data_IF_052046169064
#
_entry.id   IF_052046169064
#
_cell.length_a   1.000
_cell.length_b   1.000
_cell.length_c   1.000
_cell.angle_alpha   90.00
_cell.angle_beta   90.00
_cell.angle_gamma   90.00
#
_symmetry.space_group_name_H-M   'P 1'
#
loop_
_entity.id
_entity.type
_entity.pdbx_description
1 polymer ?
#
# COMPACT_ATOMS: atom_id res chain seq x y z
N UNK A 1 49.64 -55.07 7.20
CA UNK A 1 49.43 -53.77 8.07
C UNK A 1 49.24 -52.95 6.47
N UNK A 2 49.66 -53.17 5.33
CA UNK A 2 49.40 -51.57 4.51
C UNK A 2 48.08 -52.09 3.54
N UNK A 3 47.67 -53.45 3.70
CA UNK A 3 46.41 -53.27 3.26
C UNK A 3 45.25 -53.25 4.03
N UNK A 4 45.20 -53.98 5.13
CA UNK A 4 44.27 -53.45 6.23
C UNK A 4 43.65 -51.93 6.19
N UNK A 5 44.76 -51.16 6.31
CA UNK A 5 45.18 -49.82 6.38
C UNK A 5 43.75 -49.26 4.85
N UNK A 6 44.27 -49.72 3.75
CA UNK A 6 43.23 -49.63 1.99
C UNK A 6 42.16 -49.51 2.56
N UNK A 7 41.71 -51.01 2.60
CA UNK A 7 40.21 -51.49 2.81
C UNK A 7 39.54 -50.60 4.40
N UNK A 8 40.00 -50.54 5.22
CA UNK A 8 39.51 -48.96 6.54
C UNK A 8 39.33 -47.56 5.38
N UNK A 9 40.30 -47.13 4.58
CA UNK A 9 40.28 -46.16 4.06
C UNK A 9 39.10 -46.16 3.09
N UNK A 10 38.95 -47.50 2.23
CA UNK A 10 37.79 -47.43 1.51
C UNK A 10 36.31 -47.30 1.87
N UNK A 11 36.31 -48.15 2.85
CA UNK A 11 35.00 -48.21 3.82
C UNK A 11 34.87 -46.69 4.63
N UNK A 12 35.53 -46.25 5.04
CA UNK A 12 35.22 -45.06 5.35
C UNK A 12 34.90 -44.07 4.24
N UNK A 13 35.64 -44.15 3.22
CA UNK A 13 34.56 -43.29 2.06
C UNK A 13 33.65 -43.41 1.67
N UNK A 14 33.11 -45.15 1.45
CA UNK A 14 32.02 -44.89 1.26
C UNK A 14 30.84 -44.87 1.69
N UNK A 15 30.80 -44.85 3.23
CA UNK A 15 30.10 -44.67 4.97
C UNK A 15 29.94 -42.79 4.67
N UNK A 16 31.12 -42.22 4.20
CA UNK A 16 30.97 -40.26 3.65
C UNK A 16 30.28 -40.61 2.76
N UNK A 17 29.85 -41.52 1.77
CA UNK A 17 29.09 -40.76 0.64
C UNK A 17 27.68 -41.40 0.42
N UNK A 18 27.35 -42.53 1.67
CA UNK A 18 26.25 -43.05 1.89
C UNK A 18 25.44 -42.05 3.07
N UNK A 19 26.40 -40.95 3.60
CA UNK A 19 25.90 -40.03 4.69
C UNK A 19 25.41 -38.33 3.74
N UNK A 20 26.04 -38.55 2.30
CA UNK A 20 25.63 -37.35 2.10
C UNK A 20 24.02 -37.53 1.17
N UNK A 21 23.52 -38.51 1.24
CA UNK A 21 22.14 -38.77 0.19
C UNK A 21 21.03 -38.58 0.73
N UNK A 22 20.93 -37.91 2.63
CA UNK A 22 19.67 -38.26 3.09
C UNK A 22 19.77 -36.80 3.67
N UNK A 23 19.76 -35.63 3.13
CA UNK A 23 19.06 -34.17 3.13
C UNK A 23 18.06 -34.98 3.35
N UNK A 24 16.84 -34.62 4.19
CA UNK A 24 15.61 -34.46 4.43
C UNK A 24 14.93 -33.67 3.59
N UNK A 25 14.31 -33.91 2.49
CA UNK A 25 13.75 -32.62 1.73
C UNK A 25 13.08 -32.05 2.48
N UNK A 26 13.13 -30.80 2.74
CA UNK A 26 12.24 -30.11 2.88
C UNK A 26 10.96 -30.08 2.56
N UNK A 27 10.38 -30.99 3.81
CA UNK A 27 8.51 -30.50 3.37
C UNK A 27 8.29 -29.09 3.20
N UNK A 28 8.49 -28.26 2.06
CA UNK A 28 8.00 -27.03 1.69
C UNK A 28 6.19 -27.68 1.84
N UNK A 29 6.14 -26.89 3.50
CA UNK A 29 4.65 -26.52 3.56
C UNK A 29 3.87 -25.68 2.47
N UNK A 30 3.04 -26.45 2.21
CA UNK A 30 2.13 -25.83 1.23
C UNK A 30 1.25 -24.24 2.18
N UNK A 31 2.04 -23.11 0.96
CA UNK A 31 1.49 -21.73 1.71
C UNK A 31 0.57 -21.99 1.85
N UNK A 32 -0.41 -21.15 3.15
CA UNK A 32 -1.33 -20.83 3.54
C UNK A 32 -2.78 -19.92 3.10
N UNK A 33 -3.11 -19.87 2.47
CA UNK A 33 -4.42 -19.07 1.93
C UNK A 33 -4.74 -18.17 2.65
N UNK A 34 -4.36 -16.41 2.32
CA UNK A 34 -4.88 -15.46 3.14
C UNK A 34 -5.84 -14.82 2.51
N UNK A 35 -6.08 -14.71 1.41
CA UNK A 35 -7.43 -14.11 0.67
C UNK A 35 -8.07 -15.15 -0.70
N UNK A 36 -9.25 -14.57 -1.40
CA UNK A 36 -9.67 -15.31 -1.82
C UNK A 36 -10.10 -14.01 -2.68
N UNK A 37 -10.13 -14.55 -4.35
CA UNK A 37 -10.54 -13.47 -4.95
C UNK A 37 -11.44 -14.16 -6.22
N UNK A 38 -11.64 -13.61 -7.30
CA UNK A 38 -12.19 -13.88 -8.71
C UNK A 38 -11.52 -13.74 -9.73
N UNK A 39 -10.95 -14.06 -10.55
CA UNK A 39 -10.86 -14.61 -11.73
C UNK A 39 -11.08 -13.59 -12.68
N UNK A 40 -10.98 -12.24 -13.06
CA UNK A 40 -11.46 -11.52 -14.08
C UNK A 40 -11.38 -12.35 -15.71
N UNK A 41 -10.26 -12.46 -16.31
CA UNK A 41 -9.87 -13.04 -17.32
C UNK A 41 -9.45 -14.73 -17.10
N UNK A 42 -8.99 -15.38 -18.44
CA UNK A 42 -7.55 -16.21 -18.15
C UNK A 42 -6.23 -15.48 -17.93
N UNK A 43 -6.19 -16.32 -16.77
CA UNK A 43 -5.02 -15.68 -15.98
C UNK A 43 -3.94 -17.05 -16.27
N UNK A 44 -2.48 -16.78 -16.60
CA UNK A 44 -1.08 -17.56 -16.34
C UNK A 44 -0.51 -17.04 -15.13
N UNK A 45 -0.35 -18.40 -14.40
CA UNK A 45 0.13 -18.61 -13.45
C UNK A 45 2.15 -18.72 -13.50
N UNK A 46 2.63 -17.97 -13.03
CA UNK A 46 4.34 -17.77 -12.97
C UNK A 46 4.88 -18.72 -12.42
N UNK A 47 6.42 -18.98 -12.13
CA UNK A 47 6.92 -19.52 -11.33
C UNK A 47 7.44 -18.32 -10.32
N UNK A 48 7.86 -17.00 -11.47
CA UNK A 48 8.20 -15.86 -10.54
C UNK A 48 7.59 -15.29 -10.78
N UNK A 49 7.50 -13.29 -10.14
CA UNK A 49 7.21 -12.12 -10.16
C UNK A 49 7.35 -11.37 -11.26
N UNK A 50 7.25 -12.47 -12.97
CA UNK A 50 8.20 -11.68 -13.89
C UNK A 50 7.39 -12.00 -15.31
N UNK A 51 6.85 -11.38 -16.47
CA UNK A 51 5.97 -11.93 -17.32
C UNK A 51 6.87 -12.74 -18.24
N UNK A 52 8.34 -12.32 -17.71
CA UNK A 52 9.11 -13.60 -18.62
C UNK A 52 9.43 -15.08 -18.13
N UNK A 53 8.65 -14.81 -16.83
CA UNK A 53 8.71 -16.50 -16.20
C UNK A 53 7.95 -17.46 -16.82
N UNK A 54 8.51 -18.56 -16.51
CA UNK A 54 8.17 -19.93 -16.58
C UNK A 54 6.18 -20.41 -16.47
N UNK A 55 5.59 -20.46 -17.27
CA UNK A 55 4.33 -20.80 -16.93
C UNK A 55 3.98 -21.76 -16.22
N UNK A 56 3.42 -22.18 -14.68
CA UNK A 56 3.38 -23.17 -14.24
C UNK A 56 2.06 -23.96 -13.93
N UNK A 57 1.28 -23.25 -14.17
CA UNK A 57 -0.76 -23.45 -14.00
C UNK A 57 -1.03 -22.44 -15.17
N UNK A 58 -2.80 -22.43 -14.76
CA UNK A 58 -3.51 -21.35 -15.38
C UNK A 58 -4.76 -21.05 -14.58
N UNK A 59 -5.57 -20.34 -14.39
CA UNK A 59 -6.82 -19.83 -14.06
C UNK A 59 -8.13 -19.47 -14.93
N UNK A 60 -9.28 -20.03 -15.26
CA UNK A 60 -9.83 -19.68 -16.13
C UNK A 60 -11.12 -18.30 -15.88
N UNK A 61 -11.27 -17.45 -16.60
CA UNK A 61 -11.54 -16.46 -16.16
C UNK A 61 -13.12 -16.94 -15.21
N UNK A 62 -13.63 -16.31 -14.00
CA UNK A 62 -14.69 -16.83 -13.34
C UNK A 62 -14.33 -17.26 -12.07
N UNK A 63 -12.87 -18.06 -12.27
CA UNK A 63 -12.03 -18.76 -10.99
C UNK A 63 -11.84 -18.26 -10.02
N UNK A 64 -12.39 -19.22 -8.70
CA UNK A 64 -11.75 -18.81 -7.08
C UNK A 64 -9.98 -18.61 -7.60
N UNK A 65 -9.97 -17.76 -6.81
CA UNK A 65 -8.07 -17.75 -6.74
C UNK A 65 -7.71 -17.46 -5.19
N UNK A 66 -6.83 -18.31 -4.72
CA UNK A 66 -6.24 -18.07 -3.25
C UNK A 66 -5.31 -17.47 -3.37
N UNK A 67 -4.98 -16.34 -2.75
CA UNK A 67 -3.99 -15.61 -2.50
C UNK A 67 -3.42 -15.61 -0.87
N UNK A 68 -1.87 -16.22 -1.30
CA UNK A 68 -1.13 -16.30 0.41
C UNK A 68 0.09 -15.38 0.44
N UNK A 69 0.22 -14.38 -0.39
CA UNK A 69 1.41 -12.95 -0.28
C UNK A 69 0.99 -12.20 -1.67
N UNK A 70 1.40 -10.95 -1.33
CA UNK A 70 1.38 -10.22 -2.28
C UNK A 70 2.23 -8.82 -2.65
N UNK A 71 2.87 -8.33 -3.84
CA UNK A 71 3.38 -7.23 -4.12
C UNK A 71 3.09 -6.34 -4.61
N UNK A 72 3.36 -4.75 -4.81
CA UNK A 72 2.34 -3.48 -5.48
C UNK A 72 1.69 -4.61 -6.64
N UNK A 73 2.67 -5.28 -7.41
CA UNK A 73 1.68 -5.37 -9.11
C UNK A 73 1.68 -6.90 -9.53
N UNK A 74 1.95 -7.96 -8.58
CA UNK A 74 2.44 -9.02 -8.08
C UNK A 74 1.65 -9.98 -7.17
N UNK A 75 0.47 -10.93 -7.44
CA UNK A 75 0.05 -11.80 -6.29
C UNK A 75 0.67 -13.07 -6.35
N UNK A 76 1.08 -13.54 -5.35
CA UNK A 76 1.10 -15.32 -4.92
C UNK A 76 0.13 -15.88 -4.86
N UNK A 77 0.07 -17.11 -5.47
CA UNK A 77 -1.30 -17.83 -5.28
C UNK A 77 -0.90 -19.03 -4.99
N UNK A 78 -1.60 -19.98 -4.50
CA UNK A 78 -2.07 -21.61 -4.62
C UNK A 78 -3.07 -21.45 -5.30
N UNK A 79 -2.74 -23.11 -6.01
CA UNK A 79 -3.79 -23.99 -6.70
C UNK A 79 -3.54 -25.05 -6.63
N UNK A 80 -3.71 -25.90 -6.19
CA UNK A 80 -3.49 -27.53 -5.31
C UNK A 80 -2.46 -27.48 -5.09
N UNK A 81 -1.13 -28.57 -6.03
CA UNK A 81 0.16 -28.33 -5.38
C UNK A 81 0.85 -27.30 -6.17
N UNK A 82 0.22 -26.65 -6.86
CA UNK A 82 0.74 -25.65 -7.68
C UNK A 82 1.20 -24.02 -7.17
N UNK A 83 2.11 -23.68 -6.34
CA UNK A 83 2.63 -22.84 -5.79
C UNK A 83 2.86 -21.14 -6.95
N UNK A 84 2.29 -19.93 -7.55
CA UNK A 84 3.04 -19.27 -8.45
C UNK A 84 2.95 -17.84 -8.23
N UNK A 85 2.92 -16.79 -9.24
CA UNK A 85 2.86 -15.47 -9.24
C UNK A 85 1.79 -15.08 -10.52
N UNK A 86 0.57 -14.28 -10.38
CA UNK A 86 -0.32 -13.86 -11.21
C UNK A 86 -0.19 -12.18 -11.12
N UNK A 87 -0.86 -11.83 -12.44
CA UNK A 87 -0.57 -10.00 -12.23
C UNK A 87 -1.97 -9.61 -11.06
N UNK A 88 -1.57 -8.62 -10.15
CA UNK A 88 -2.37 -8.59 -9.29
C UNK A 88 -4.24 -7.73 -9.96
N UNK A 89 -3.80 -7.21 -11.08
CA UNK A 89 -5.19 -6.50 -11.41
C UNK A 89 -6.09 -7.88 -12.22
N UNK A 90 -5.56 -9.09 -12.77
CA UNK A 90 -6.44 -10.09 -13.41
C UNK A 90 -7.55 -10.60 -12.27
N UNK A 91 -7.14 -9.83 -11.00
CA UNK A 91 -8.66 -10.98 -10.08
C UNK A 91 -9.09 -9.32 -9.64
N UNK A 92 -10.51 -9.43 -8.90
CA UNK A 92 -11.41 -8.57 -8.54
C UNK A 92 -11.64 -9.69 -6.57
N UNK A 93 -12.31 -8.54 -6.20
CA UNK A 93 -13.16 -9.10 -5.02
C UNK A 93 -12.64 -9.74 -4.15
N UNK A 94 -11.70 -8.98 -3.78
CA UNK A 94 -10.12 -9.70 -2.88
C UNK A 94 -10.54 -9.47 -1.43
N UNK A 95 -11.16 -10.67 -0.83
CA UNK A 95 -11.44 -10.16 0.45
C UNK A 95 -10.64 -11.52 1.07
N UNK A 96 -10.52 -11.57 3.07
CA UNK A 96 -9.71 -12.33 3.70
C UNK A 96 -10.59 -13.32 3.97
N UNK A 97 -10.02 -14.60 3.57
CA UNK A 97 -10.00 -15.86 4.07
C UNK A 97 -10.81 -16.15 5.96
N UNK A 98 -10.33 -15.02 6.45
CA UNK A 98 -10.73 -14.67 7.95
C UNK A 98 -10.98 -13.58 8.13
N UNK A 99 -12.26 -13.29 8.28
CA UNK A 99 -12.72 -11.96 8.85
C UNK A 99 -11.86 -11.28 9.81
N UNK A 100 -11.35 -11.31 10.59
CA UNK A 100 -10.29 -11.01 11.75
C UNK A 100 -8.99 -10.38 10.90
N UNK A 101 -8.68 -10.44 9.57
CA UNK A 101 -7.37 -10.15 8.82
C UNK A 101 -7.68 -8.70 8.49
N UNK A 102 -6.65 -8.27 8.26
CA UNK A 102 -6.58 -6.62 7.83
C UNK A 102 -7.42 -6.65 6.02
N UNK A 103 -7.82 -5.43 5.47
CA UNK A 103 -8.48 -5.68 4.17
C UNK A 103 -7.48 -5.64 3.22
N UNK A 104 -7.35 -6.38 2.22
CA UNK A 104 -6.22 -6.78 0.87
C UNK A 104 -5.93 -5.64 0.15
N UNK A 105 -4.47 -5.84 0.26
CA UNK A 105 -3.72 -4.44 -0.30
C UNK A 105 -3.30 -3.56 0.51
N UNK A 106 -3.56 -3.62 1.92
CA UNK A 106 -3.02 -2.73 3.24
C UNK A 106 -1.68 -2.88 2.55
N UNK A 107 -0.81 -2.06 3.24
CA UNK A 107 0.34 -2.12 4.03
C UNK A 107 0.55 -0.92 4.96
N UNK A 108 1.48 -1.24 5.86
CA UNK A 108 1.41 -0.80 7.33
C UNK A 108 3.13 0.13 7.13
N UNK A 109 3.20 1.06 7.21
CA UNK A 109 4.27 2.09 7.78
C UNK A 109 4.51 1.81 9.02
N UNK A 110 6.05 2.44 8.79
CA UNK A 110 6.46 2.06 10.46
C UNK A 110 7.45 3.03 10.78
N UNK A 111 7.69 4.12 10.17
CA UNK A 111 8.08 5.20 10.44
C UNK A 111 7.45 6.37 9.17
N UNK A 112 7.72 7.74 10.03
CA UNK A 112 7.34 8.93 9.46
C UNK A 112 8.64 9.72 9.65
N UNK A 113 9.35 10.28 8.32
CA UNK A 113 10.29 11.24 8.03
C UNK A 113 9.72 12.84 8.06
N UNK A 114 10.36 13.60 8.74
CA UNK A 114 10.15 15.18 8.61
C UNK A 114 11.91 15.23 7.30
N UNK A 115 11.52 16.31 6.65
CA UNK A 115 12.57 16.30 5.70
C UNK A 115 12.64 17.93 5.79
N UNK A 116 13.94 17.97 6.33
CA UNK A 116 14.38 19.34 6.41
C UNK A 116 15.65 19.88 5.38
N UNK A 117 15.55 19.82 4.18
CA UNK A 117 15.86 20.01 3.83
C UNK A 117 15.50 19.66 2.06
N UNK A 118 15.38 20.01 1.07
CA UNK A 118 14.61 19.23 0.35
C UNK A 118 15.83 17.94 -0.20
N UNK A 119 15.52 17.32 -1.06
CA UNK A 119 15.67 15.42 -1.67
C UNK A 119 14.94 15.07 -2.30
N UNK A 120 15.70 13.41 -2.89
CA UNK A 120 14.93 13.23 -3.99
C UNK A 120 14.34 11.35 -4.05
N UNK A 121 14.02 11.15 -3.89
CA UNK A 121 13.10 9.69 -3.81
C UNK A 121 14.04 9.30 -5.74
N UNK A 122 14.41 7.61 -5.34
CA UNK A 122 14.78 6.97 -5.91
C UNK A 122 14.62 5.88 -6.25
N UNK A 123 14.41 5.34 -7.29
CA UNK A 123 14.10 3.67 -7.86
C UNK A 123 14.40 3.10 -7.07
N UNK A 124 15.66 2.98 -6.84
CA UNK A 124 16.54 1.99 -5.99
C UNK A 124 17.29 2.77 -4.80
N UNK A 125 17.85 1.77 -3.88
CA UNK A 125 18.32 2.28 -2.44
C UNK A 125 20.10 2.44 -3.22
N UNK A 126 19.98 3.20 -4.29
CA UNK A 126 21.52 3.80 -4.89
C UNK A 126 21.85 5.17 -5.23
N UNK A 127 22.74 6.15 -4.95
CA UNK A 127 23.26 7.34 -5.09
C UNK A 127 23.01 7.25 -6.80
N UNK A 128 23.42 6.83 -7.41
CA UNK A 128 23.43 6.77 -8.60
C UNK A 128 21.65 6.38 -9.46
N UNK A 129 21.11 5.70 -8.85
CA UNK A 129 19.57 5.34 -9.51
C UNK A 129 18.71 6.46 -9.96
N UNK A 130 17.76 6.43 -10.96
CA UNK A 130 17.23 6.84 -11.37
C UNK A 130 16.12 8.06 -9.98
N UNK A 131 16.38 9.42 -10.44
CA UNK A 131 15.56 10.05 -9.76
C UNK A 131 13.89 9.86 -9.94
N UNK A 132 13.05 10.12 -8.87
CA UNK A 132 11.57 9.82 -9.46
C UNK A 132 10.83 11.14 -9.46
N UNK A 133 11.37 11.68 -7.98
CA UNK A 133 10.29 12.80 -7.09
C UNK A 133 11.27 13.60 -6.82
N UNK A 134 11.14 15.14 -6.26
CA UNK A 134 12.09 15.70 -5.59
C UNK A 134 10.91 16.31 -4.17
N UNK A 135 11.18 16.09 -3.25
CA UNK A 135 10.62 16.11 -1.90
C UNK A 135 10.92 17.38 -1.12
N UNK A 136 10.20 18.22 -0.96
CA UNK A 136 11.01 19.98 -0.84
C UNK A 136 11.05 19.65 0.70
N UNK A 137 11.82 20.68 1.42
CA UNK A 137 11.83 20.87 2.77
C UNK A 137 10.66 21.37 3.54
N UNK A 138 10.64 20.93 4.59
CA UNK A 138 9.21 21.10 5.54
C UNK A 138 8.35 19.95 5.10
N UNK A 139 8.12 18.83 4.10
CA UNK A 139 7.04 17.44 4.07
C UNK A 139 7.64 16.34 4.85
N UNK A 140 6.59 15.67 5.14
CA UNK A 140 6.78 14.43 5.87
C UNK A 140 6.48 13.31 4.80
N UNK A 141 7.09 12.28 5.15
CA UNK A 141 6.83 10.64 4.48
C UNK A 141 7.10 9.67 4.85
N UNK A 142 5.85 9.05 5.01
CA UNK A 142 5.38 7.61 5.46
C UNK A 142 6.28 6.48 4.68
N UNK A 143 7.40 5.76 5.76
CA UNK A 143 8.05 4.95 5.30
C UNK A 143 7.82 3.84 5.79
N UNK A 144 7.52 2.51 4.83
CA UNK A 144 7.48 1.11 5.13
C UNK A 144 8.74 0.75 6.05
N UNK A 145 10.08 0.93 5.88
CA UNK A 145 10.96 0.49 6.27
C UNK A 145 12.10 1.45 6.26
N UNK A 146 13.50 1.12 7.05
CA UNK A 146 14.55 1.70 7.11
C UNK A 146 15.27 0.99 7.37
N UNK A 147 16.46 0.60 5.87
CA UNK A 147 17.58 -0.31 6.10
C UNK A 147 18.64 0.47 5.21
N UNK A 148 19.78 0.16 5.65
CA UNK A 148 21.10 0.16 5.59
C UNK A 148 21.19 1.91 4.95
N UNK A 149 20.69 2.55 5.66
CA UNK A 149 20.79 3.83 5.20
C UNK A 149 19.74 4.69 4.07
N UNK A 150 18.74 4.00 4.46
CA UNK A 150 17.74 4.01 3.30
C UNK A 150 15.71 3.98 3.74
N UNK A 151 15.30 4.94 3.58
CA UNK A 151 13.91 4.97 3.81
C UNK A 151 13.21 4.28 2.49
N UNK A 152 12.42 3.00 2.75
CA UNK A 152 11.47 2.64 1.81
C UNK A 152 10.15 3.22 1.54
N UNK A 153 10.03 3.90 1.01
CA UNK A 153 8.81 4.24 0.38
C UNK A 153 7.72 3.99 -0.54
N UNK A 154 6.11 4.06 -0.22
CA UNK A 154 4.93 3.31 -1.44
C UNK A 154 5.27 4.07 -2.54
N UNK A 155 5.48 4.15 -3.58
CA UNK A 155 5.86 4.84 -4.71
C UNK A 155 4.61 4.66 -6.06
N UNK A 156 3.37 4.89 -5.99
CA UNK A 156 2.32 4.58 -6.83
C UNK A 156 2.01 3.06 -6.56
N UNK A 157 2.62 1.73 -7.63
CA UNK A 157 2.30 0.71 -7.48
C UNK A 157 3.76 0.12 -7.43
N UNK A 158 4.61 0.28 -7.01
CA UNK A 158 5.84 0.22 -6.80
C UNK A 158 6.68 0.71 -5.65
N UNK A 159 7.89 0.57 -5.12
CA UNK A 159 8.64 1.64 -4.12
C UNK A 159 9.45 2.61 -5.10
N UNK A 160 9.73 3.47 -3.96
CA UNK A 160 11.21 4.42 -4.04
C UNK A 160 11.40 4.46 -2.70
N UNK A 161 12.83 4.85 -2.57
CA UNK A 161 13.86 5.00 -2.38
C UNK A 161 14.33 6.25 -1.57
N UNK A 162 14.18 6.98 0.10
CA UNK A 162 14.74 8.01 0.63
C UNK A 162 16.08 7.55 0.87
N UNK A 163 16.98 8.04 0.95
CA UNK A 163 18.33 8.80 1.35
C UNK A 163 18.29 9.14 3.21
N UNK A 164 18.96 8.19 4.04
CA UNK A 164 18.56 8.42 5.44
C UNK A 164 19.73 9.58 5.82
N UNK A 165 20.26 10.70 5.44
CA UNK A 165 21.10 11.60 5.57
C UNK A 165 20.57 12.63 5.92
N UNK A 166 21.26 13.79 6.29
CA UNK A 166 21.63 15.04 6.85
C UNK A 166 20.02 16.11 6.38
N UNK A 167 19.36 15.64 5.44
CA UNK A 167 18.15 16.30 4.68
C UNK A 167 17.35 15.87 5.55
N UNK A 168 17.33 14.61 6.39
CA UNK A 168 16.10 14.04 6.80
C UNK A 168 16.26 14.77 8.28
N UNK A 169 15.02 15.49 9.54
CA UNK A 169 15.26 16.29 9.99
C UNK A 169 15.01 15.27 11.46
N UNK A 170 14.08 14.62 11.63
CA UNK A 170 13.81 13.72 12.48
C UNK A 170 13.31 12.78 11.85
N UNK A 171 13.17 11.52 12.31
CA UNK A 171 11.94 10.20 12.40
C UNK A 171 11.58 9.65 13.38
N UNK A 172 9.82 9.87 13.49
CA UNK A 172 9.08 9.03 14.48
C UNK A 172 8.80 7.82 14.00
N UNK A 173 8.86 6.89 15.17
CA UNK A 173 8.15 5.81 14.50
C UNK A 173 6.65 5.50 14.77
N UNK A 174 6.02 4.84 14.05
CA UNK A 174 4.33 4.89 13.56
C UNK A 174 4.39 3.33 15.33
N UNK A 175 3.50 3.95 16.33
CA UNK A 175 3.51 2.95 17.59
C UNK A 175 1.70 1.91 17.35
N UNK A 176 2.13 1.05 17.58
CA UNK A 176 1.29 0.08 18.11
C UNK A 176 0.05 0.56 19.20
N UNK A 177 -0.76 0.46 18.63
CA UNK A 177 -2.39 1.29 19.52
C UNK A 177 -1.84 1.32 21.14
N UNK A 178 -1.74 -0.04 21.38
CA UNK A 178 -1.53 -0.53 22.79
C UNK A 178 -0.32 0.41 23.19
N UNK A 179 0.36 0.87 22.78
CA UNK A 179 1.68 1.28 23.14
C UNK A 179 1.27 3.10 23.05
N UNK A 180 0.51 3.84 22.08
CA UNK A 180 0.24 4.98 21.73
C UNK A 180 0.03 5.16 22.57
N UNK A 181 0.80 6.87 23.01
CA UNK A 181 -0.13 7.74 23.71
C UNK A 181 -0.29 9.12 23.16
N UNK A 182 -1.46 10.30 23.61
CA UNK A 182 -1.88 11.20 22.99
C UNK A 182 -0.32 11.72 22.39
N UNK A 183 -1.04 12.66 20.75
CA UNK A 183 0.78 12.82 20.17
C UNK A 183 1.20 12.30 19.15
N UNK A 184 1.17 10.48 19.52
CA UNK A 184 1.54 9.38 18.90
C UNK A 184 0.79 8.76 17.72
N UNK A 185 2.12 8.53 16.77
CA UNK A 185 1.45 8.41 15.74
C UNK A 185 0.67 7.23 15.45
N UNK A 186 -0.78 6.56 14.96
CA UNK A 186 -1.16 5.06 15.06
C UNK A 186 -0.40 5.00 13.62
N UNK A 187 -1.34 5.94 12.60
CA UNK A 187 -0.56 5.39 11.32
C UNK A 187 -0.44 6.74 10.29
N UNK A 188 0.31 6.40 9.46
CA UNK A 188 -0.05 7.31 8.27
C UNK A 188 0.45 6.71 6.98
N UNK A 189 0.41 7.35 5.72
CA UNK A 189 0.29 7.27 4.34
C UNK A 189 1.19 8.16 3.57
N UNK A 190 1.67 8.18 2.60
CA UNK A 190 1.70 9.15 1.33
C UNK A 190 1.30 8.39 -0.06
N UNK A 191 0.78 9.24 -0.70
CA UNK A 191 0.34 9.42 -2.29
C UNK A 191 0.99 10.09 -2.85
N UNK A 192 1.40 9.69 -4.39
CA UNK A 192 2.02 10.46 -5.26
C UNK A 192 1.23 11.03 -6.47
N UNK A 193 1.25 11.99 -7.14
CA UNK A 193 0.32 12.23 -8.14
C UNK A 193 1.12 13.71 -9.51
N UNK A 194 0.88 12.90 -10.47
CA UNK A 194 1.46 13.61 -11.41
C UNK A 194 1.41 15.42 -11.91
N UNK A 195 2.05 15.78 -11.91
CA UNK A 195 2.16 17.26 -12.03
C UNK A 195 2.15 17.49 -13.72
N UNK A 196 0.95 16.64 -14.55
CA UNK A 196 1.38 16.98 -16.02
C UNK A 196 -0.35 17.25 -16.49
N UNK A 197 -0.62 18.28 -17.55
CA UNK A 197 -1.92 18.39 -18.25
C UNK A 197 -2.15 19.85 -17.36
N UNK A 198 -3.04 20.56 -18.17
CA UNK A 198 -3.67 21.95 -18.80
C UNK A 198 -4.36 22.21 -16.80
N UNK A 199 -5.10 21.16 -17.03
CA UNK A 199 -5.75 21.12 -15.50
C UNK A 199 -5.13 20.71 -14.24
N UNK A 200 -3.78 20.40 -14.60
CA UNK A 200 -3.40 20.55 -13.18
C UNK A 200 -3.61 22.06 -12.00
N UNK A 201 -3.15 22.92 -12.16
CA UNK A 201 -3.39 23.57 -10.93
C UNK A 201 -4.94 24.00 -10.49
N UNK A 202 -6.11 23.90 -11.28
CA UNK A 202 -6.88 22.92 -10.30
C UNK A 202 -7.11 21.71 -9.69
N UNK A 203 -6.01 20.64 -9.63
CA UNK A 203 -6.04 19.57 -9.14
C UNK A 203 -5.49 19.91 -7.58
N UNK A 204 -4.32 20.62 -7.93
CA UNK A 204 -3.70 20.77 -6.44
C UNK A 204 -4.32 21.65 -5.98
N UNK A 205 -5.28 22.93 -6.10
CA UNK A 205 -6.43 23.69 -5.43
C UNK A 205 -7.01 22.45 -4.85
N UNK A 206 -7.75 21.51 -5.51
CA UNK A 206 -8.93 20.38 -5.06
C UNK A 206 -8.18 19.54 -4.02
N UNK A 207 -6.86 19.15 -3.94
CA UNK A 207 -5.99 18.26 -3.00
C UNK A 207 -5.94 18.97 -2.27
N UNK A 208 -5.49 20.40 -1.95
CA UNK A 208 -4.92 21.04 -0.71
C UNK A 208 -6.34 21.28 -0.25
N UNK A 209 -7.47 21.68 -0.68
CA UNK A 209 -8.83 22.06 0.03
C UNK A 209 -9.56 20.68 0.31
N UNK A 210 -9.39 19.72 -0.02
CA UNK A 210 -9.43 18.13 0.71
C UNK A 210 -8.53 17.57 2.12
N UNK A 211 -7.50 18.19 1.96
CA UNK A 211 -6.84 17.59 2.97
C UNK A 211 -7.36 19.01 4.02
N UNK A 212 -7.37 20.20 3.74
CA UNK A 212 -7.29 21.22 4.53
C UNK A 212 -9.09 20.80 5.30
N UNK A 213 -10.03 20.19 4.41
CA UNK A 213 -11.64 19.91 5.02
C UNK A 213 -11.45 18.92 5.93
N UNK A 214 -10.52 17.82 5.75
CA UNK A 214 -10.70 16.43 6.71
C UNK A 214 -9.74 16.51 7.77
N UNK A 215 -9.00 18.05 8.13
CA UNK A 215 -7.64 17.88 9.19
C UNK A 215 -9.04 18.41 10.63
N UNK A 216 -9.25 17.52 10.90
CA UNK A 216 -9.86 17.51 12.26
C UNK A 216 -9.59 16.45 13.44
N UNK A 217 -9.86 16.22 14.69
CA UNK A 217 -10.25 15.78 15.59
C UNK A 217 -11.83 14.68 15.37
N UNK A 218 -11.69 13.66 15.35
CA UNK A 218 -12.78 12.77 15.58
C UNK A 218 -13.22 11.83 16.71
N UNK A 219 -13.76 11.92 17.45
CA UNK A 219 -14.05 11.71 19.25
C UNK A 219 -14.59 10.28 18.81
N UNK A 220 -14.38 9.55 19.90
CA UNK A 220 -14.93 8.31 20.15
C UNK A 220 -16.06 8.13 19.84
N UNK A 221 -16.54 6.90 18.88
CA UNK A 221 -17.79 6.52 18.34
C UNK A 221 -18.65 7.36 17.40
N UNK A 222 -17.67 8.79 16.89
CA UNK A 222 -18.00 9.51 15.67
C UNK A 222 -17.63 8.89 14.84
N UNK A 223 -18.97 9.17 13.49
CA UNK A 223 -18.78 8.76 12.13
C UNK A 223 -18.46 9.89 11.51
N UNK A 224 -17.61 9.45 10.85
CA UNK A 224 -16.48 10.44 9.81
C UNK A 224 -17.23 10.07 8.61
N UNK A 225 -17.88 11.02 7.71
CA UNK A 225 -18.02 11.09 6.05
C UNK A 225 -17.31 12.00 5.34
N UNK A 226 -16.37 11.12 4.23
CA UNK A 226 -15.99 12.35 3.33
C UNK A 226 -16.55 13.53 2.67
N UNK A 227 -17.72 13.29 2.26
CA UNK A 227 -18.77 14.06 1.53
C UNK A 227 -19.31 15.15 2.14
N UNK A 228 -19.75 14.65 3.52
CA UNK A 228 -20.21 15.48 4.56
C UNK A 228 -19.17 16.70 4.51
N UNK A 229 -17.88 16.29 4.83
CA UNK A 229 -17.04 17.18 5.09
C UNK A 229 -16.30 18.38 3.96
N UNK A 230 -16.01 17.06 2.89
CA UNK A 230 -15.42 18.14 1.95
C UNK A 230 -16.42 18.31 0.79
N UNK A 231 -17.44 17.95 0.61
CA UNK A 231 -18.32 18.37 -0.47
C UNK A 231 -19.36 19.04 0.12
N UNK A 232 -20.03 19.93 -0.71
CA UNK A 232 -20.47 19.50 -2.08
C UNK A 232 -18.94 20.04 -3.14
N UNK A 233 -18.31 19.13 -3.96
CA UNK A 233 -17.53 19.89 -4.66
C UNK A 233 -18.01 20.63 -5.93
N UNK A 234 -18.01 22.21 -5.37
CA UNK A 234 -18.60 23.18 -6.29
C UNK A 234 -17.03 24.58 -6.16
N UNK A 235 -17.90 25.13 -6.91
CA UNK A 235 -17.15 26.44 -6.50
C UNK A 235 -17.53 27.49 -5.66
N UNK A 236 -18.71 27.11 -4.18
CA UNK A 236 -18.96 27.78 -3.96
C UNK A 236 -17.82 27.63 -2.33
N UNK A 237 -17.19 26.27 -2.32
CA UNK A 237 -16.26 25.54 -1.36
C UNK A 237 -14.96 26.00 -2.08
N UNK A 238 -14.75 26.65 -3.38
CA UNK A 238 -13.26 26.97 -3.62
C UNK A 238 -12.89 26.10 -4.42
N UNK A 239 -13.79 24.99 -4.90
CA UNK A 239 -13.36 23.53 -5.80
C UNK A 239 -13.00 24.56 -7.38
N UNK A 240 -11.87 23.83 -7.71
CA UNK A 240 -11.75 24.30 -9.09
C UNK A 240 -12.11 22.80 -10.26
N UNK A 241 -12.21 23.13 -11.61
CA UNK A 241 -12.07 22.41 -12.69
C UNK A 241 -10.68 21.61 -12.76
N UNK A 242 -11.00 19.90 -12.75
CA UNK A 242 -9.71 19.38 -12.64
C UNK A 242 -10.35 18.11 -13.46
N UNK A 243 -9.76 17.27 -13.95
CA UNK A 243 -9.97 16.16 -15.03
C UNK A 243 -10.60 14.67 -13.32
N UNK A 244 -11.85 14.33 -13.58
CA UNK A 244 -12.29 13.39 -12.99
C UNK A 244 -12.92 12.33 -13.30
N UNK A 245 -12.38 10.77 -12.52
CA UNK A 245 -13.22 9.66 -13.47
C UNK A 245 -15.35 9.94 -13.42
N UNK A 246 -15.09 9.53 -14.62
CA UNK A 246 -16.33 9.84 -14.97
C UNK A 246 -16.77 8.64 -16.51
N UNK A 247 -17.72 7.80 -16.04
CA UNK A 247 -18.08 6.70 -16.92
C UNK A 247 -17.14 5.71 -17.62
N UNK A 248 -16.26 5.27 -17.03
CA UNK A 248 -15.42 4.96 -17.72
C UNK A 248 -13.94 5.13 -18.11
N UNK A 249 -14.35 6.74 -18.18
CA UNK A 249 -13.10 7.46 -18.98
C UNK A 249 -13.27 8.90 -17.97
N UNK A 250 -12.29 9.91 -18.47
CA UNK A 250 -11.98 10.82 -17.61
C UNK A 250 -12.72 12.28 -18.33
N UNK A 251 -13.22 13.31 -17.57
CA UNK A 251 -13.80 14.62 -18.22
C UNK A 251 -13.49 15.85 -16.59
N UNK A 252 -13.10 17.13 -17.24
CA UNK A 252 -13.02 17.96 -16.73
C UNK A 252 -14.26 18.22 -15.46
N UNK A 253 -14.38 18.40 -14.11
CA UNK A 253 -15.43 18.21 -13.12
C UNK A 253 -14.69 19.37 -12.06
N UNK A 254 -15.47 19.62 -11.16
CA UNK A 254 -15.23 20.31 -10.05
C UNK A 254 -14.77 19.01 -8.96
N UNK A 255 -14.04 19.43 -8.24
CA UNK A 255 -13.22 18.42 -6.89
C UNK A 255 -12.27 17.54 -7.85
N UNK A 256 -12.24 17.40 -9.03
CA UNK A 256 -11.06 16.10 -9.75
C UNK A 256 -9.88 16.49 -8.68
N UNK A 257 -9.97 15.31 -8.56
CA UNK A 257 -8.47 15.35 -7.35
C UNK A 257 -8.27 14.82 -5.95
N UNK A 258 -9.90 14.93 -5.25
CA UNK A 258 -10.77 14.87 -3.78
C UNK A 258 -10.17 13.24 -3.75
N UNK A 259 -10.49 12.48 -4.81
CA UNK A 259 -10.54 10.96 -4.71
C UNK A 259 -8.58 10.36 -4.00
N UNK A 260 -7.75 11.41 -4.66
CA UNK A 260 -6.72 11.38 -4.33
C UNK A 260 -6.36 11.42 -2.22
N UNK A 261 -7.33 12.48 -2.32
CA UNK A 261 -6.99 12.73 -0.59
C UNK A 261 -7.77 11.69 0.25
N UNK A 262 -9.16 11.09 -0.10
CA UNK A 262 -9.92 9.84 0.48
C UNK A 262 -9.74 8.47 0.35
N UNK A 263 -8.55 8.53 -0.77
CA UNK A 263 -7.62 7.12 -0.68
C UNK A 263 -6.57 6.85 -0.02
N UNK A 264 -6.05 8.29 -0.11
CA UNK A 264 -4.95 8.42 1.19
C UNK A 264 -5.14 7.95 2.39
N UNK A 265 -6.37 9.02 2.85
CA UNK A 265 -7.16 8.45 4.21
C UNK A 265 -7.23 7.50 4.05
N UNK A 266 -8.09 6.24 3.40
CA UNK A 266 -8.50 5.48 3.46
C UNK A 266 -7.16 4.05 3.92
N UNK A 267 -5.74 4.35 3.09
CA UNK A 267 -4.61 3.63 3.54
C UNK A 267 -4.05 3.85 4.44
N UNK A 268 -4.43 4.82 5.65
CA UNK A 268 -3.85 5.26 6.83
C UNK A 268 -4.79 4.63 7.94
N UNK A 269 -6.52 4.75 7.43
CA UNK A 269 -6.95 3.18 8.42
C UNK A 269 -7.00 2.44 8.12
N UNK A 270 -6.67 1.62 6.91
CA UNK A 270 -6.71 0.25 6.69
C UNK A 270 -5.84 -1.06 7.63
N UNK A 271 -4.60 -0.34 7.88
CA UNK A 271 -3.94 -0.94 9.31
C UNK A 271 -4.54 -1.00 10.51
N UNK A 272 -5.72 -0.48 11.05
CA UNK A 272 -6.16 0.34 12.10
C UNK A 272 -8.02 -0.71 11.94
N UNK A 273 -8.20 -1.01 10.60
CA UNK A 273 -9.51 -1.48 10.02
C UNK A 273 -10.04 -2.71 11.16
N UNK A 274 -11.05 -2.77 12.01
CA UNK A 274 -10.98 -3.55 13.06
C UNK A 274 -10.18 -4.15 13.90
N UNK A 275 -9.85 -2.63 14.45
CA UNK A 275 -8.75 -2.54 15.76
C UNK A 275 -8.96 -1.76 16.01
N UNK A 276 -9.90 -0.68 16.34
CA UNK A 276 -10.08 0.84 16.59
C UNK A 276 -10.98 1.53 15.36
N UNK A 277 -10.72 1.38 14.35
CA UNK A 277 -11.74 1.82 13.22
C UNK A 277 -12.55 0.67 12.88
N UNK A 278 -13.48 1.27 12.48
CA UNK A 278 -14.30 0.85 11.43
C UNK A 278 -14.84 1.58 10.29
N UNK A 279 -14.22 0.47 9.12
CA UNK A 279 -14.72 1.07 7.57
C UNK A 279 -16.09 0.81 7.31
N UNK A 280 -16.61 1.79 7.56
CA UNK A 280 -18.60 1.70 7.67
C UNK A 280 -19.01 1.39 5.73
N UNK A 281 -18.29 2.58 5.06
CA UNK A 281 -18.60 2.35 3.50
C UNK A 281 -17.12 3.00 2.80
N UNK A 282 -17.23 2.27 1.99
CA UNK A 282 -16.13 2.71 0.90
C UNK A 282 -16.47 1.67 -0.78
N UNK A 283 -16.07 2.16 -1.59
CA UNK A 283 -15.83 2.06 -3.25
C UNK A 283 -14.47 1.97 -3.98
N UNK A 284 -14.44 1.36 -4.77
CA UNK A 284 -13.30 1.24 -5.49
C UNK A 284 -13.59 2.01 -6.76
N UNK A 285 -12.92 2.69 -7.21
CA UNK A 285 -12.97 3.15 -8.68
C UNK A 285 -13.45 2.12 -10.22
N UNK A 286 -12.54 0.49 -9.54
CA UNK A 286 -12.06 -0.45 -10.02
C UNK A 286 -11.17 -0.79 -10.77
N UNK A 287 -10.66 -1.73 -11.93
CA UNK A 287 -9.40 -1.86 -12.12
C UNK A 287 -8.92 -1.22 -13.02
N UNK A 288 -9.61 0.07 -13.44
CA UNK A 288 -8.91 0.81 -14.39
C UNK A 288 -9.03 2.20 -13.50
N UNK A 289 -8.93 2.30 -12.26
CA UNK A 289 -8.88 3.64 -11.43
C UNK A 289 -7.49 3.77 -11.13
N UNK A 290 -7.86 4.68 -10.22
CA UNK A 290 -6.53 5.18 -8.92
C UNK A 290 -4.76 4.44 -9.38
N UNK A 291 -4.82 4.73 -10.33
CA UNK A 291 -3.25 3.88 -10.80
C UNK A 291 -1.84 4.76 -9.70
N UNK A 292 -2.40 5.94 -8.71
CA UNK A 292 -1.50 6.29 -8.36
C UNK A 292 -1.61 5.17 -6.47
N UNK A 293 -1.98 4.23 -6.35
CA UNK A 293 -2.01 3.49 -5.29
C UNK A 293 -2.20 1.89 -5.81
N UNK A 294 -1.66 0.97 -5.10
CA UNK A 294 -1.60 -0.69 -4.96
C UNK A 294 -3.23 -0.44 -5.31
N UNK A 295 -3.54 -2.05 -6.14
CA UNK A 295 -4.77 -2.20 -6.85
C UNK A 295 -5.59 -2.29 -5.48
N UNK A 296 -7.13 -2.17 -5.34
CA UNK A 296 -7.96 -2.54 -4.61
C UNK A 296 -7.73 -1.39 -2.73
N UNK A 297 -6.70 -0.75 -3.40
CA UNK A 297 -6.69 0.07 -1.81
C UNK A 297 -7.21 1.93 -2.16
N UNK A 298 -8.08 2.16 -2.89
CA UNK A 298 -8.62 3.43 -3.45
C UNK A 298 -10.07 3.53 -2.92
N UNK A 299 -10.51 4.83 -2.78
CA UNK A 299 -11.40 5.09 -2.14
C UNK A 299 -12.18 6.10 -2.79
N UNK A 300 -13.27 6.19 -3.54
CA UNK A 300 -13.91 6.53 -4.33
C UNK A 300 -15.23 7.51 -3.75
N UNK A 301 -14.60 8.92 -3.82
CA UNK A 301 -15.71 10.08 -3.37
C UNK A 301 -16.29 10.76 -4.70
N UNK A 302 -17.34 11.55 -4.27
CA UNK A 302 -17.64 12.47 -5.44
C UNK A 302 -19.58 12.30 -5.27
N UNK A 303 -19.94 12.60 -6.10
CA UNK A 303 -21.43 12.49 -5.95
C UNK A 303 -22.26 11.14 -6.29
N UNK A 304 -23.54 11.50 -5.90
CA UNK A 304 -24.41 9.88 -5.83
C UNK A 304 -23.50 9.02 -5.08
N UNK A 305 -24.09 8.57 -4.04
CA UNK A 305 -23.61 8.02 -3.39
C UNK A 305 -22.23 6.87 -3.11
N UNK A 306 -21.65 7.44 -3.49
CA UNK A 306 -19.99 7.29 -3.80
C UNK A 306 -19.30 8.06 -2.16
N UNK A 307 -19.37 7.25 -1.37
CA UNK A 307 -18.41 8.59 -0.29
C UNK A 307 -17.58 7.33 0.40
N UNK A 308 -16.72 8.01 1.08
CA UNK A 308 -15.67 7.05 2.01
C UNK A 308 -16.15 7.56 3.56
N UNK A 309 -16.58 6.58 4.26
CA UNK A 309 -17.09 6.55 5.58
C UNK A 309 -16.22 5.25 6.72
N UNK A 310 -15.84 6.43 7.87
CA UNK A 310 -15.48 5.62 9.06
C UNK A 310 -16.05 6.10 10.38
N UNK A 311 -16.22 4.85 11.10
CA UNK A 311 -16.21 5.35 12.99
C UNK A 311 -15.10 5.13 13.43
N UNK A 312 -14.88 5.74 14.27
CA UNK A 312 -13.62 6.32 15.57
C UNK A 312 -14.46 5.24 16.46
N UNK A 313 -13.93 3.70 16.69
CA UNK A 313 -14.52 2.62 17.67
C UNK A 313 -13.07 2.79 18.91
N UNK A 314 -12.23 3.79 19.22
CA UNK A 314 -11.40 4.02 20.20
C UNK A 314 -12.09 4.40 21.10
N UNK A 315 -11.61 4.08 22.22
CA UNK A 315 -12.05 5.04 23.62
C UNK A 315 -11.25 6.38 23.71
N UNK A 316 -10.66 6.81 23.34
CA UNK A 316 -9.97 8.24 22.57
C UNK A 316 -10.26 8.74 21.89
N UNK A 317 -9.73 10.44 21.56
CA UNK A 317 -10.07 10.75 20.02
C UNK A 317 -9.12 10.26 19.03
N UNK A 318 -8.72 10.56 17.78
CA UNK A 318 -7.83 10.73 17.10
C UNK A 318 -7.89 11.95 15.88
N UNK A 319 -7.19 12.45 15.63
CA UNK A 319 -7.07 13.56 15.11
C UNK A 319 -6.44 13.01 13.64
N UNK A 320 -7.24 14.14 12.56
CA UNK A 320 -6.45 13.27 10.80
C UNK A 320 -5.33 14.84 10.31
N UNK A 321 -4.43 14.47 10.62
CA UNK A 321 -3.56 15.59 9.62
C UNK A 321 -2.84 15.16 8.14
N UNK A 322 -3.68 16.13 7.92
CA UNK A 322 -3.46 15.86 6.15
C UNK A 322 -2.99 16.97 5.19
N UNK A 323 -1.75 16.59 4.80
CA UNK A 323 -1.01 17.57 4.11
C UNK A 323 -0.89 17.48 2.58
N UNK A 324 -0.86 18.36 1.69
CA UNK A 324 -0.60 18.35 0.52
C UNK A 324 0.48 19.06 0.05
N UNK A 325 1.43 18.97 -1.01
CA UNK A 325 2.36 19.45 -1.24
C UNK A 325 2.17 20.02 -3.29
N UNK A 326 2.54 21.11 -3.44
CA UNK A 326 2.49 21.21 -5.12
C UNK A 326 3.44 20.65 -5.97
N UNK A 327 4.42 19.97 -5.20
CA UNK A 327 5.07 18.86 -5.91
C UNK A 327 4.82 17.15 -6.30
N UNK A 328 3.05 17.28 -5.98
CA UNK A 328 2.89 16.09 -6.18
C UNK A 328 2.89 15.21 -4.94
N UNK A 329 2.94 15.21 -3.67
CA UNK A 329 2.84 14.81 -2.83
C UNK A 329 1.32 14.95 -1.80
N UNK A 330 0.80 13.78 -1.36
CA UNK A 330 -0.13 13.87 -0.33
C UNK A 330 0.09 13.05 0.74
N UNK A 331 0.77 13.75 2.02
CA UNK A 331 0.72 12.83 3.30
C UNK A 331 -0.74 13.21 4.46
N UNK A 332 -0.94 12.07 4.34
CA UNK A 332 -2.21 11.57 5.71
C UNK A 332 -1.78 11.12 7.00
N UNK A 333 -1.50 11.08 8.07
CA UNK A 333 -1.68 10.51 9.69
C UNK A 333 -2.94 10.49 10.25
N UNK A 334 -3.04 9.34 11.16
CA UNK A 334 -3.64 9.57 12.28
C UNK A 334 -3.21 9.27 13.55
N UNK A 335 -3.57 10.17 14.44
CA UNK A 335 -2.50 10.73 15.78
C UNK A 335 -3.63 10.36 16.48
N UNK A 336 -3.29 9.75 17.39
CA UNK A 336 -4.03 10.06 18.89
C UNK A 336 -3.82 11.13 20.00
N UNK A 337 -5.38 11.49 20.18
CA UNK A 337 -5.40 12.62 20.63
C UNK A 337 -5.73 12.38 22.51
N UNK A 338 -5.75 13.47 23.17
CA UNK A 338 -5.82 13.28 24.81
C UNK A 338 -7.65 12.86 24.87
#
# INVERSE_FOLDING_TARGET
MKEMKRCLAAILLLVFMLCALSAPAEETETPVPLYRATATCAITIRAEPSRDAEAVGYYAAGARVLIVSWEPEWLQVVKGDVTGWIIRHTVTDQVPIDKTMQPFGWVKNEYVADIGSSCVLREAPDDDAQALVVIPEGERLALLSIENGWGKVMYWRTYAYLKMDKRVASIEPILPVEDAQAGDILSAYCSFYPLKGELVPGRLVNIRLGCEYICRVVEPGERFSFNEIAGPYGPAKGYKKAMSFYDGGTAPSYGGGTCQVSSTLYNVLMPLSGRGIDIVYRRSHGASGATYLPHGTDAAVGADALDFIFRNEFDFPVCIDARSHDQGVVYIALIREE
#
